data_IF_433711279184
#
_entry.id   IF_433711279184
#
_cell.length_a   1.000
_cell.length_b   1.000
_cell.length_c   1.000
_cell.angle_alpha   90.00
_cell.angle_beta   90.00
_cell.angle_gamma   90.00
#
_symmetry.space_group_name_H-M   'P 1'
#
loop_
_entity.id
_entity.type
_entity.pdbx_description
1 polymer ?
#
# COMPACT_ATOMS: atom_id res chain seq x y z
N UNK A 1 -11.02 25.14 1.31
CA UNK A 1 -10.46 25.70 0.04
C UNK A 1 -9.03 25.97 0.28
N UNK A 2 -8.32 26.39 1.50
CA UNK A 2 -6.89 26.81 1.45
C UNK A 2 -6.17 25.32 1.85
N UNK A 3 -6.93 24.44 2.08
CA UNK A 3 -5.65 23.00 2.17
C UNK A 3 -5.77 22.76 0.54
N UNK A 4 -6.71 22.67 -0.26
CA UNK A 4 -6.72 22.30 -1.51
C UNK A 4 -5.43 22.93 -2.31
N UNK A 5 -5.48 24.55 -2.13
CA UNK A 5 -4.75 24.80 -2.88
C UNK A 5 -3.62 24.79 -1.93
N UNK A 6 -2.61 24.73 -0.89
CA UNK A 6 -2.16 23.85 -0.54
C UNK A 6 -1.32 22.98 -1.32
N UNK A 7 -2.07 21.88 -1.00
CA UNK A 7 -1.76 20.47 -1.75
C UNK A 7 -1.22 20.78 -3.24
N UNK A 8 -2.75 21.22 -3.77
CA UNK A 8 -1.99 21.43 -5.90
C UNK A 8 -0.77 22.13 -5.83
N UNK A 9 -0.43 23.28 -4.60
CA UNK A 9 0.76 23.98 -4.85
C UNK A 9 1.85 22.92 -4.55
N UNK A 10 1.59 22.22 -3.62
CA UNK A 10 2.59 21.36 -3.53
C UNK A 10 2.62 20.25 -4.68
N UNK A 11 2.05 19.92 -5.35
CA UNK A 11 2.02 18.96 -6.43
C UNK A 11 3.10 19.86 -7.52
N UNK A 12 2.30 20.80 -7.81
CA UNK A 12 3.04 21.68 -8.68
C UNK A 12 4.90 21.57 -8.48
N UNK A 13 4.69 22.08 -7.19
CA UNK A 13 6.20 22.57 -6.66
C UNK A 13 7.08 21.11 -7.23
N UNK A 14 6.72 20.20 -6.62
CA UNK A 14 7.51 18.91 -7.06
C UNK A 14 7.42 18.62 -8.65
N UNK A 15 5.99 18.95 -9.29
CA UNK A 15 6.57 18.78 -10.80
C UNK A 15 7.65 19.84 -11.31
N UNK A 16 7.73 20.87 -10.64
CA UNK A 16 8.81 22.18 -11.47
C UNK A 16 10.23 21.75 -10.86
N UNK A 17 10.30 21.00 -9.55
CA UNK A 17 11.81 20.95 -9.30
C UNK A 17 12.02 18.88 -10.25
N UNK A 18 11.29 18.76 -10.79
CA UNK A 18 11.63 16.89 -11.74
C UNK A 18 11.79 18.23 -12.96
N UNK A 19 11.39 18.78 -13.37
CA UNK A 19 11.52 19.48 -14.53
C UNK A 19 12.94 20.43 -14.12
N UNK A 20 13.09 21.06 -13.51
CA UNK A 20 14.00 22.16 -13.51
C UNK A 20 15.85 21.02 -13.03
N UNK A 21 15.24 19.88 -12.53
CA UNK A 21 16.60 19.16 -11.69
C UNK A 21 16.35 17.54 -12.82
N UNK A 22 16.75 17.56 -13.83
CA UNK A 22 16.58 16.29 -14.81
C UNK A 22 17.75 15.05 -14.37
N UNK A 23 18.84 15.96 -13.97
CA UNK A 23 19.94 15.43 -13.50
C UNK A 23 20.23 15.08 -12.07
N UNK A 24 18.96 16.13 -11.51
CA UNK A 24 19.65 16.25 -9.56
C UNK A 24 19.31 14.98 -9.29
N UNK A 25 20.86 15.27 -8.62
CA UNK A 25 21.10 14.26 -7.72
C UNK A 25 19.85 13.85 -6.66
N UNK A 26 19.95 12.69 -5.72
CA UNK A 26 19.07 11.90 -4.84
C UNK A 26 18.38 12.61 -3.92
N UNK A 27 19.01 14.12 -3.51
CA UNK A 27 18.47 15.26 -2.81
C UNK A 27 17.21 15.80 -3.35
N UNK A 28 17.41 16.25 -4.75
CA UNK A 28 16.16 17.12 -5.19
C UNK A 28 14.97 16.05 -5.90
N UNK A 29 15.47 14.56 -5.73
CA UNK A 29 14.77 13.31 -6.26
C UNK A 29 13.91 13.19 -4.97
N UNK A 30 14.35 13.36 -3.94
CA UNK A 30 13.78 12.85 -2.36
C UNK A 30 12.57 14.12 -2.13
N UNK A 31 13.53 15.20 -2.29
CA UNK A 31 12.35 16.64 -2.10
C UNK A 31 11.24 16.73 -3.17
N UNK A 32 11.17 16.39 -4.23
CA UNK A 32 10.09 16.27 -5.03
C UNK A 32 8.88 15.31 -4.89
N UNK A 33 9.90 14.21 -4.20
CA UNK A 33 8.52 13.22 -3.87
C UNK A 33 7.92 13.19 -2.64
N UNK A 34 8.84 13.85 -1.90
CA UNK A 34 8.13 14.28 -0.29
C UNK A 34 7.46 15.11 -0.55
N UNK A 35 7.34 15.96 -1.02
CA UNK A 35 6.62 17.01 -1.12
C UNK A 35 5.74 16.65 -1.92
N UNK A 36 5.57 16.02 -2.83
CA UNK A 36 4.29 15.02 -3.64
C UNK A 36 3.35 14.54 -2.75
N UNK A 37 4.30 13.67 -2.19
CA UNK A 37 2.85 12.64 -1.29
C UNK A 37 2.69 13.25 -0.21
N UNK A 38 3.41 14.73 0.55
CA UNK A 38 2.55 15.69 1.75
C UNK A 38 1.73 15.86 1.20
N UNK A 39 1.94 16.40 -0.43
CA UNK A 39 0.78 17.23 -0.83
C UNK A 39 -0.80 16.30 -1.20
N UNK A 40 -0.20 15.09 -1.71
CA UNK A 40 -1.24 14.16 -1.60
C UNK A 40 -1.98 13.79 -0.36
N UNK A 41 -1.20 13.51 0.99
CA UNK A 41 -1.95 13.39 2.14
C UNK A 41 -2.65 14.55 2.87
N UNK A 42 -2.11 15.81 2.35
CA UNK A 42 -3.01 17.04 2.72
C UNK A 42 -4.61 17.16 2.32
N UNK A 43 -4.26 15.92 1.55
CA UNK A 43 -6.54 15.74 0.93
C UNK A 43 -7.16 14.79 1.24
N UNK A 44 -6.00 13.50 1.22
CA UNK A 44 -6.92 11.87 1.59
C UNK A 44 -6.65 11.76 3.12
N UNK A 45 -5.49 12.20 3.75
CA UNK A 45 -5.58 12.03 5.34
C UNK A 45 -6.46 12.39 6.14
N UNK A 46 -6.94 13.57 6.19
CA UNK A 46 -8.48 14.10 6.74
C UNK A 46 -9.39 13.82 6.50
N UNK A 47 -9.60 13.14 5.02
CA UNK A 47 -11.13 12.52 4.51
C UNK A 47 -11.28 10.96 5.16
N UNK A 48 -10.20 10.52 5.59
CA UNK A 48 -10.03 9.30 6.22
C UNK A 48 -10.66 9.29 7.65
N UNK A 49 -10.16 10.21 8.37
CA UNK A 49 -9.95 10.18 10.00
C UNK A 49 -8.89 10.14 10.40
N UNK A 50 -7.51 10.47 9.85
CA UNK A 50 -6.04 9.62 9.91
C UNK A 50 -5.65 10.05 11.73
N UNK A 51 -5.38 9.16 12.07
CA UNK A 51 -5.17 9.39 13.66
C UNK A 51 -5.64 8.70 14.63
N UNK A 52 -6.84 8.64 14.27
CA UNK A 52 -8.25 8.53 15.01
C UNK A 52 -8.33 7.05 15.55
N UNK A 53 -7.20 6.31 14.81
CA UNK A 53 -7.36 4.71 14.77
C UNK A 53 -6.22 4.53 16.50
N UNK A 54 -6.71 4.56 17.19
CA UNK A 54 -5.33 3.89 18.49
C UNK A 54 -4.60 2.51 17.89
N UNK A 55 -5.11 1.86 16.85
CA UNK A 55 -4.25 0.34 16.38
C UNK A 55 -3.92 0.76 14.88
N UNK A 56 -3.59 1.62 14.36
CA UNK A 56 -3.44 2.15 13.17
C UNK A 56 -1.50 1.63 12.97
N UNK A 57 -1.28 1.61 13.84
CA UNK A 57 -0.08 0.82 14.11
C UNK A 57 0.64 -0.10 14.18
N UNK A 58 -0.20 -0.91 14.76
CA UNK A 58 0.24 -2.51 14.52
C UNK A 58 0.09 -3.10 12.64
N UNK A 59 -1.24 -2.45 12.56
CA UNK A 59 -1.53 -3.37 10.72
C UNK A 59 -0.17 -2.58 10.24
N UNK A 60 -0.03 -1.07 10.22
CA UNK A 60 1.15 -0.18 9.69
C UNK A 60 2.53 -1.49 9.62
N UNK A 61 2.92 -1.00 10.96
CA UNK A 61 4.13 -2.41 11.21
C UNK A 61 3.90 -3.55 10.65
N UNK A 62 3.07 -4.38 11.02
CA UNK A 62 2.14 -5.43 9.88
C UNK A 62 2.74 -5.37 8.84
N UNK A 63 2.00 -4.28 7.69
CA UNK A 63 2.12 -4.04 6.29
C UNK A 63 3.89 -4.37 6.31
N UNK A 64 4.33 -2.90 6.67
CA UNK A 64 5.86 -2.47 6.33
C UNK A 64 6.58 -3.80 6.74
N UNK A 65 6.87 -4.74 7.64
CA UNK A 65 7.58 -6.05 8.29
C UNK A 65 6.86 -6.87 7.59
N UNK A 66 6.02 -6.81 6.63
CA UNK A 66 5.44 -8.10 5.74
C UNK A 66 5.57 -7.93 4.04
N UNK A 67 5.53 -6.63 3.85
CA UNK A 67 5.94 -6.45 2.73
C UNK A 67 7.51 -6.25 2.13
N UNK A 68 8.04 -5.62 3.26
CA UNK A 68 9.55 -5.06 3.01
C UNK A 68 10.34 -6.80 3.52
N UNK A 69 10.32 -7.12 4.29
CA UNK A 69 10.69 -8.72 4.68
C UNK A 69 9.95 -10.03 4.77
N UNK A 70 8.68 -10.20 4.73
CA UNK A 70 8.41 -11.33 4.58
C UNK A 70 8.11 -11.67 3.15
N UNK A 71 7.83 -10.88 2.35
CA UNK A 71 7.11 -11.16 0.94
C UNK A 71 8.40 -11.48 0.29
N UNK A 72 9.49 -10.75 0.10
CA UNK A 72 10.75 -11.45 -0.59
C UNK A 72 11.25 -12.71 -0.17
N UNK A 73 11.28 -12.89 1.42
CA UNK A 73 11.78 -14.28 2.14
C UNK A 73 10.26 -15.50 1.77
N UNK A 74 8.79 -15.32 1.05
CA UNK A 74 8.41 -16.49 0.61
C UNK A 74 8.57 -16.48 -0.77
N UNK A 75 9.09 -15.71 -1.83
CA UNK A 75 9.40 -15.74 -3.11
C UNK A 75 10.70 -16.86 -2.60
N UNK A 76 11.65 -16.63 -2.10
CA UNK A 76 12.93 -17.61 -2.15
C UNK A 76 12.61 -18.76 -1.68
N UNK A 77 11.27 -19.03 -0.88
CA UNK A 77 10.55 -20.51 -0.90
C UNK A 77 10.24 -21.60 -1.91
N UNK A 78 9.58 -19.92 -2.27
CA UNK A 78 9.21 -20.65 -3.86
C UNK A 78 10.09 -20.95 -5.20
N UNK A 79 11.21 -20.45 -5.16
CA UNK A 79 12.52 -20.48 -6.41
C UNK A 79 12.68 -22.00 -6.36
N UNK A 80 13.37 -22.18 -6.93
CA UNK A 80 13.70 -23.57 -7.10
C UNK A 80 14.97 -23.77 -6.99
N UNK A 81 15.29 -24.34 -5.74
CA UNK A 81 16.38 -24.67 -4.75
C UNK A 81 16.28 -24.07 -3.03
N UNK A 82 15.04 -23.58 -2.55
CA UNK A 82 14.40 -23.00 -1.55
C UNK A 82 15.33 -22.69 -0.79
N UNK A 83 15.22 -22.92 0.80
CA UNK A 83 15.81 -22.94 1.95
C UNK A 83 17.56 -23.43 1.33
N UNK A 84 17.70 -24.27 0.46
CA UNK A 84 19.05 -24.35 0.03
C UNK A 84 19.58 -23.46 0.03
N UNK A 85 19.15 -22.40 -1.38
CA UNK A 85 19.74 -21.00 -1.61
C UNK A 85 19.89 -20.11 -0.50
N UNK A 86 19.32 -19.97 0.39
CA UNK A 86 19.36 -19.31 1.32
C UNK A 86 20.97 -19.31 2.21
N UNK A 87 21.44 -20.61 2.61
CA UNK A 87 22.48 -20.96 2.86
C UNK A 87 23.94 -20.91 1.73
N UNK A 88 23.79 -20.57 0.44
CA UNK A 88 24.68 -20.06 -0.32
C UNK A 88 24.86 -18.59 -0.26
N UNK A 89 23.79 -17.41 -0.27
CA UNK A 89 23.28 -16.17 -0.64
C UNK A 89 23.94 -15.28 0.91
N UNK A 90 25.06 -15.60 0.86
CA UNK A 90 26.13 -14.68 1.61
C UNK A 90 25.96 -13.05 0.83
N UNK A 91 25.29 -12.53 1.55
CA UNK A 91 25.60 -10.88 1.18
C UNK A 91 24.50 -9.93 1.64
N UNK A 92 24.92 -9.12 2.91
CA UNK A 92 23.56 -7.72 3.40
C UNK A 92 24.13 -6.81 2.75
N UNK A 93 23.42 -6.29 1.48
CA UNK A 93 24.31 -5.06 0.60
C UNK A 93 22.77 -4.01 1.00
N UNK A 94 23.33 -3.06 1.24
CA UNK A 94 22.36 -1.52 1.80
C UNK A 94 22.54 -0.48 0.34
N UNK A 95 21.56 -0.12 -0.04
CA UNK A 95 22.19 1.02 -0.47
C UNK A 95 20.47 2.02 -0.89
N UNK A 96 20.58 3.06 -1.49
CA UNK A 96 19.61 4.47 -1.80
C UNK A 96 19.91 4.73 -3.79
N UNK A 97 18.88 5.16 -4.13
CA UNK A 97 18.94 5.52 -5.42
C UNK A 97 17.62 6.07 -6.24
N UNK A 98 17.77 6.10 -7.48
CA UNK A 98 16.82 6.42 -7.93
C UNK A 98 16.97 6.25 -9.52
N UNK A 99 16.19 6.03 -10.27
CA UNK A 99 16.18 4.78 -11.52
C UNK A 99 15.24 5.78 -12.58
N UNK A 100 14.90 7.17 -13.00
CA UNK A 100 14.19 6.80 -13.99
C UNK A 100 14.59 8.50 -14.76
N UNK A 101 14.51 8.35 -15.93
CA UNK A 101 14.63 9.26 -17.62
C UNK A 101 13.71 10.36 -17.26
N UNK A 102 14.04 11.57 -17.33
CA UNK A 102 13.71 12.76 -17.16
C UNK A 102 12.31 13.38 -17.79
N UNK A 103 11.65 12.49 -18.97
CA UNK A 103 10.81 13.29 -19.65
C UNK A 103 9.70 13.40 -19.15
N UNK A 104 8.92 13.94 -19.23
CA UNK A 104 7.36 14.56 -18.58
C UNK A 104 6.47 13.12 -17.79
N UNK A 105 6.06 12.26 -18.83
CA UNK A 105 5.45 11.31 -18.52
C UNK A 105 5.72 10.45 -17.78
N UNK A 106 7.08 10.37 -17.18
CA UNK A 106 7.53 9.50 -16.15
C UNK A 106 7.64 10.32 -14.45
N UNK A 107 6.92 11.30 -14.91
CA UNK A 107 6.73 12.39 -13.66
C UNK A 107 6.36 11.51 -12.27
N UNK A 108 5.22 10.72 -12.27
CA UNK A 108 4.41 10.06 -11.61
C UNK A 108 5.10 8.72 -11.51
N UNK A 109 6.31 7.98 -11.42
CA UNK A 109 7.23 7.13 -11.24
C UNK A 109 8.47 7.95 -10.89
N UNK A 110 8.48 9.22 -11.47
CA UNK A 110 9.39 9.54 -10.50
C UNK A 110 9.41 10.02 -9.24
N UNK A 111 7.86 10.69 -8.96
CA UNK A 111 7.30 10.75 -7.35
C UNK A 111 7.10 9.79 -6.32
N UNK A 112 7.11 8.00 -6.81
CA UNK A 112 6.79 7.36 -6.70
C UNK A 112 8.05 6.49 -6.15
N UNK A 113 8.70 6.02 -6.51
CA UNK A 113 10.02 5.82 -7.26
C UNK A 113 11.11 6.63 -6.37
N UNK A 114 11.50 7.93 -6.26
CA UNK A 114 12.06 8.85 -5.67
C UNK A 114 12.70 8.32 -3.92
N UNK A 115 14.30 8.11 -4.35
CA UNK A 115 14.94 7.84 -3.33
C UNK A 115 14.45 6.56 -2.79
N UNK A 116 14.18 5.13 -3.73
CA UNK A 116 13.88 4.19 -2.82
C UNK A 116 15.58 3.63 -1.85
N UNK A 117 15.01 3.31 -1.15
CA UNK A 117 16.12 2.57 -0.07
C UNK A 117 15.39 1.30 -0.43
N UNK A 118 16.72 0.08 -0.97
CA UNK A 118 16.88 -1.21 -0.97
C UNK A 118 17.91 -1.53 -0.18
N UNK A 119 17.23 -2.90 0.46
CA UNK A 119 17.89 -3.55 1.33
C UNK A 119 18.13 -4.75 0.23
N UNK A 120 19.33 -5.75 -0.37
CA UNK A 120 19.66 -6.54 -0.70
C UNK A 120 20.28 -8.08 0.11
N UNK A 121 19.16 -8.67 0.52
CA UNK A 121 19.81 -10.01 1.63
C UNK A 121 20.11 -11.53 0.40
N UNK A 122 21.43 -11.49 0.03
CA UNK A 122 21.37 -12.60 -0.89
C UNK A 122 20.97 -11.89 -2.19
N UNK A 123 19.61 -12.61 -3.18
CA UNK A 123 19.42 -12.29 -4.09
C UNK A 123 18.33 -11.67 -4.02
N UNK A 124 17.62 -11.00 -2.70
CA UNK A 124 16.05 -10.88 -2.49
C UNK A 124 16.30 -8.83 -2.39
N UNK A 125 15.76 -8.37 -3.18
CA UNK A 125 15.54 -7.31 -3.14
C UNK A 125 14.73 -6.36 -2.32
N UNK A 126 14.52 -5.61 -1.45
CA UNK A 126 13.66 -5.21 -0.33
C UNK A 126 13.79 -3.54 -0.68
N UNK A 127 12.34 -2.83 -1.24
CA UNK A 127 12.47 -1.55 -1.54
C UNK A 127 11.38 -1.11 -0.74
N UNK A 128 12.22 -0.11 -0.26
CA UNK A 128 11.01 1.40 0.34
C UNK A 128 10.92 2.58 -0.44
N UNK A 129 10.26 2.58 -1.04
CA UNK A 129 9.79 4.04 -1.85
C UNK A 129 8.63 4.82 -1.13
N UNK A 130 9.07 5.83 -1.55
CA UNK A 130 7.74 7.03 -1.19
C UNK A 130 6.19 6.66 -1.27
N UNK A 131 6.17 6.18 -2.31
CA UNK A 131 4.74 5.42 -2.77
C UNK A 131 4.05 4.29 -1.85
N UNK A 132 5.04 3.39 -1.68
CA UNK A 132 4.87 2.07 -0.55
C UNK A 132 4.75 2.54 1.10
N UNK A 133 5.42 3.70 1.24
CA UNK A 133 5.68 4.10 2.89
C UNK A 133 4.14 4.71 3.07
N UNK A 134 3.67 5.51 2.02
CA UNK A 134 2.68 6.34 1.45
C UNK A 134 1.43 5.55 1.87
N UNK A 135 1.56 4.49 0.85
CA UNK A 135 0.21 3.40 1.27
C UNK A 135 0.06 3.09 1.69
N UNK A 136 1.14 2.37 2.70
CA UNK A 136 1.33 1.82 3.71
C UNK A 136 0.69 2.32 5.13
N UNK A 137 1.27 3.78 5.26
CA UNK A 137 0.41 4.61 6.21
C UNK A 137 -1.55 4.06 6.14
N UNK A 138 -1.47 4.87 4.81
CA UNK A 138 -2.62 5.02 4.64
C UNK A 138 -3.78 3.67 4.75
N UNK A 139 -3.39 2.74 4.31
CA UNK A 139 -3.98 1.30 4.55
C UNK A 139 -3.90 0.70 5.79
N UNK A 140 -2.84 0.99 6.55
CA UNK A 140 -2.64 0.35 8.20
C UNK A 140 -3.85 1.77 8.61
N UNK A 141 -3.72 2.45 8.81
CA UNK A 141 -4.85 3.67 9.40
C UNK A 141 -6.38 3.22 9.24
N UNK A 142 -6.34 3.10 7.72
CA UNK A 142 -8.00 2.41 7.15
C UNK A 142 -8.26 0.91 7.83
N UNK A 143 -6.99 -0.37 7.95
CA UNK A 143 -7.69 -1.20 8.71
C UNK A 143 -7.81 -1.29 10.24
N UNK A 144 -7.21 -0.47 10.55
CA UNK A 144 -6.96 0.57 12.13
C UNK A 144 -8.46 0.58 12.63
N UNK A 145 -8.46 1.91 11.49
CA UNK A 145 -9.69 2.81 11.86
C UNK A 145 -11.06 1.38 11.65
N UNK A 146 -11.35 0.42 10.43
CA UNK A 146 -12.00 -0.83 10.57
C UNK A 146 -12.52 -1.13 11.78
N UNK A 147 -11.28 -1.85 12.11
CA UNK A 147 -11.04 -2.98 13.02
C UNK A 147 -11.97 -2.21 14.23
N UNK A 148 -11.64 -1.01 14.79
CA UNK A 148 -11.93 0.15 15.77
C UNK A 148 -13.19 0.12 16.07
N UNK A 149 -13.84 0.42 14.31
CA UNK A 149 -15.59 0.58 14.55
C UNK A 149 -16.00 -0.84 14.29
N UNK A 150 -15.60 -2.30 13.90
CA UNK A 150 -16.48 -3.36 13.85
C UNK A 150 -16.16 -3.66 15.21
N UNK A 151 -15.44 -3.67 16.11
CA UNK A 151 -15.18 -3.97 17.64
C UNK A 151 -15.92 -3.71 18.34
N UNK A 152 -16.42 -1.88 17.75
CA UNK A 152 -17.59 -1.50 18.73
C UNK A 152 -19.09 -1.90 18.26
N UNK A 153 -19.16 -3.08 17.68
CA UNK A 153 -20.57 -3.25 16.97
C UNK A 153 -20.85 -4.49 17.61
N UNK A 154 -19.31 -5.35 18.13
CA UNK A 154 -19.79 -6.52 18.66
C UNK A 154 -20.57 -6.67 19.57
N UNK A 155 -21.34 -6.04 19.67
CA UNK A 155 -22.66 -5.60 21.07
C UNK A 155 -23.90 -5.33 20.18
N UNK A 156 -23.72 -4.87 19.23
CA UNK A 156 -25.39 -5.21 18.00
C UNK A 156 -25.38 -6.52 17.46
N UNK A 157 -26.31 -7.02 18.00
CA UNK A 157 -27.33 -8.14 16.90
C UNK A 157 -27.55 -7.86 15.43
N UNK A 158 -26.56 -7.39 14.81
CA UNK A 158 -26.71 -7.48 13.45
C UNK A 158 -26.67 -8.85 12.88
N UNK A 159 -27.21 -9.99 11.88
CA UNK A 159 -26.70 -11.17 11.09
C UNK A 159 -25.39 -11.21 11.05
N UNK A 160 -25.00 -12.52 11.65
CA UNK A 160 -23.95 -12.66 11.74
C UNK A 160 -22.93 -12.54 10.61
N UNK A 161 -24.00 -13.16 9.62
CA UNK A 161 -23.41 -13.42 8.17
C UNK A 161 -22.54 -11.51 7.75
N UNK A 162 -23.07 -10.52 7.49
CA UNK A 162 -22.73 -9.36 6.91
C UNK A 162 -21.87 -8.34 7.90
N UNK A 163 -21.41 -8.67 9.12
CA UNK A 163 -21.26 -7.98 10.20
C UNK A 163 -20.06 -8.77 10.49
N UNK A 164 -19.74 -10.12 9.60
CA UNK A 164 -18.46 -10.64 9.79
C UNK A 164 -17.82 -10.84 8.39
N UNK A 165 -18.11 -10.72 7.54
CA UNK A 165 -17.88 -10.86 6.06
C UNK A 165 -17.66 -9.47 5.27
N UNK A 166 -17.89 -8.31 5.77
CA UNK A 166 -17.66 -7.01 5.27
C UNK A 166 -16.07 -6.71 5.87
N UNK A 167 -16.05 -6.77 6.91
CA UNK A 167 -14.82 -6.61 7.92
C UNK A 167 -13.57 -7.65 7.28
N UNK A 168 -14.57 -9.06 7.04
CA UNK A 168 -13.36 -10.28 6.70
C UNK A 168 -12.56 -9.70 4.94
N UNK A 169 -13.74 -9.31 4.18
CA UNK A 169 -13.54 -8.88 2.67
C UNK A 169 -12.17 -7.71 2.67
N UNK A 170 -12.72 -6.71 3.31
CA UNK A 170 -12.00 -5.75 4.12
C UNK A 170 -10.58 -6.16 4.28
N UNK A 171 -10.30 -6.70 5.69
CA UNK A 171 -9.16 -6.85 5.61
C UNK A 171 -8.05 -7.86 4.88
N UNK A 172 -9.09 -8.94 3.85
CA UNK A 172 -8.46 -10.24 3.32
C UNK A 172 -7.52 -9.44 2.36
N UNK A 173 -8.89 -8.07 1.56
CA UNK A 173 -8.61 -6.91 0.44
C UNK A 173 -7.24 -6.47 0.48
N UNK A 174 -7.11 -5.90 2.24
CA UNK A 174 -5.76 -5.14 2.50
C UNK A 174 -4.57 -6.38 2.52
N UNK A 175 -4.68 -7.43 3.03
CA UNK A 175 -3.91 -8.34 3.03
C UNK A 175 -3.61 -8.81 1.58
N UNK A 176 -4.38 -8.89 1.00
CA UNK A 176 -4.47 -9.73 -0.47
C UNK A 176 -3.34 -8.77 -1.75
N UNK A 177 -3.36 -7.78 -1.15
CA UNK A 177 -2.50 -6.77 -1.95
C UNK A 177 -1.02 -6.86 -1.04
N UNK A 178 -0.87 -6.95 -0.14
CA UNK A 178 0.50 -7.04 0.44
C UNK A 178 1.50 -8.18 0.38
N UNK A 179 0.30 -9.29 0.25
CA UNK A 179 0.61 -10.59 -0.31
C UNK A 179 1.72 -10.50 -1.40
N UNK A 180 1.25 -9.92 -2.24
CA UNK A 180 0.90 -10.46 -4.02
C UNK A 180 0.70 -11.48 -3.87
N UNK A 181 -0.51 -12.54 -3.58
CA UNK A 181 -1.04 -13.42 -3.72
C UNK A 181 -1.32 -13.70 -5.02
N UNK A 182 -1.23 -13.06 -5.94
CA UNK A 182 -1.79 -13.15 -7.32
C UNK A 182 -0.57 -13.56 -7.91
N UNK A 183 0.40 -12.86 -7.67
CA UNK A 183 1.73 -12.74 -8.21
C UNK A 183 2.73 -14.06 -7.24
N UNK A 184 2.53 -14.75 -6.50
CA UNK A 184 2.67 -16.12 -5.66
C UNK A 184 1.85 -17.21 -6.38
N UNK A 185 0.35 -17.00 -6.26
CA UNK A 185 0.01 -18.20 -7.11
C UNK A 185 0.13 -18.48 -8.39
N UNK A 186 0.40 -16.96 -9.13
CA UNK A 186 1.00 -17.34 -10.51
C UNK A 186 2.25 -18.13 -10.67
N UNK A 187 3.47 -17.36 -9.80
CA UNK A 187 4.53 -18.12 -9.85
C UNK A 187 4.54 -19.18 -9.49
N UNK A 188 3.65 -19.82 -8.66
CA UNK A 188 3.53 -21.50 -8.06
C UNK A 188 3.01 -22.63 -8.88
N UNK A 189 2.21 -21.58 -9.60
CA UNK A 189 1.58 -22.43 -11.32
C UNK A 189 2.57 -22.27 -12.34
N UNK A 190 3.22 -21.44 -12.51
CA UNK A 190 4.18 -21.27 -13.51
C UNK A 190 5.10 -22.28 -12.90
N UNK A 191 5.72 -22.61 -11.68
CA UNK A 191 6.85 -23.58 -11.24
C UNK A 191 6.45 -24.79 -11.42
N UNK A 192 4.96 -25.25 -11.33
CA UNK A 192 4.22 -26.64 -11.14
C UNK A 192 3.97 -26.68 -12.63
N UNK A 193 3.86 -26.39 -13.92
CA UNK A 193 3.06 -26.33 -15.33
C UNK A 193 3.90 -26.27 -15.97
N UNK A 194 5.32 -26.76 -16.47
CA UNK A 194 6.15 -26.30 -17.38
C UNK A 194 5.75 -25.80 -18.88
N UNK A 195 4.22 -26.22 -19.12
CA UNK A 195 3.86 -25.75 -20.46
C UNK A 195 3.44 -25.04 -20.79
N UNK A 196 3.12 -23.56 -19.80
CA UNK A 196 2.92 -22.23 -19.92
C UNK A 196 3.24 -21.43 -18.48
N UNK A 197 4.79 -21.79 -18.38
CA UNK A 197 5.37 -21.21 -17.97
C UNK A 197 5.80 -20.41 -18.47
N UNK A 198 6.33 -20.00 -19.55
CA UNK A 198 6.57 -18.97 -20.95
C UNK A 198 5.38 -18.01 -20.62
N UNK A 199 4.61 -18.27 -20.98
CA UNK A 199 3.31 -17.52 -20.64
C UNK A 199 3.08 -16.93 -19.34
N UNK A 200 3.12 -17.17 -18.15
CA UNK A 200 2.89 -16.88 -16.95
C UNK A 200 4.37 -16.31 -16.81
N UNK A 201 5.25 -16.26 -16.80
CA UNK A 201 6.50 -15.44 -16.40
C UNK A 201 6.32 -13.90 -17.80
N UNK A 202 6.00 -14.33 -18.73
CA UNK A 202 5.26 -13.28 -19.78
C UNK A 202 4.71 -11.92 -19.31
N UNK A 203 3.35 -12.50 -19.03
CA UNK A 203 2.27 -11.84 -17.79
C UNK A 203 3.08 -11.06 -16.82
N UNK A 204 3.88 -11.91 -15.95
CA UNK A 204 4.37 -11.23 -14.46
C UNK A 204 5.48 -9.77 -14.92
N UNK A 205 6.34 -10.35 -16.01
CA UNK A 205 6.84 -9.61 -16.72
C UNK A 205 6.36 -8.10 -17.55
N UNK A 206 5.00 -8.14 -17.38
CA UNK A 206 4.34 -7.01 -18.31
C UNK A 206 4.37 -5.93 -18.28
N UNK A 207 4.17 -4.64 -18.56
CA UNK A 207 4.84 -3.26 -17.95
C UNK A 207 3.29 -3.14 -17.14
N UNK A 208 1.80 -3.51 -17.74
CA UNK A 208 0.55 -3.59 -17.33
C UNK A 208 0.24 -4.40 -16.44
N UNK A 209 1.35 -5.56 -15.96
CA UNK A 209 0.65 -5.97 -14.81
C UNK A 209 1.44 -5.45 -13.80
N UNK A 210 2.52 -4.95 -14.11
CA UNK A 210 3.66 -4.55 -13.06
C UNK A 210 2.83 -2.98 -12.50
N UNK A 211 1.89 -2.29 -13.32
CA UNK A 211 1.34 -1.24 -12.53
C UNK A 211 0.11 -1.37 -12.14
N UNK A 212 -0.48 -2.20 -12.76
CA UNK A 212 -1.81 -2.55 -12.22
C UNK A 212 -1.20 -3.73 -10.10
N UNK A 213 -0.64 -4.50 -10.45
CA UNK A 213 0.15 -5.44 -9.00
C UNK A 213 0.42 -4.06 -8.05
N UNK A 214 1.59 -3.00 -8.80
CA UNK A 214 2.35 -2.61 -8.06
C UNK A 214 1.72 -1.00 -7.56
N UNK A 215 0.95 -0.31 -8.33
CA UNK A 215 0.13 0.54 -8.04
C UNK A 215 -1.74 0.62 -8.03
N UNK A 216 -2.15 -0.16 -8.78
CA UNK A 216 -3.31 -0.48 -9.02
C UNK A 216 -3.93 -1.34 -7.49
N UNK A 217 -3.42 -2.35 -7.17
CA UNK A 217 -3.78 -3.06 -6.22
C UNK A 217 -4.42 -2.28 -4.76
N UNK A 218 -2.48 -1.55 -4.12
CA UNK A 218 -2.79 -0.95 -3.35
C UNK A 218 -3.89 0.42 -2.93
N UNK A 219 -4.16 0.95 -4.20
CA UNK A 219 -5.16 1.77 -4.34
C UNK A 219 -6.66 1.59 -4.43
N UNK A 220 -6.82 0.35 -5.29
CA UNK A 220 -8.06 -0.31 -4.79
C UNK A 220 -8.44 -0.69 -3.60
N UNK A 221 -7.34 -1.62 -2.69
CA UNK A 221 -7.79 -2.04 -1.37
C UNK A 221 -7.79 -0.68 -0.58
N UNK A 222 -7.24 0.01 -0.57
CA UNK A 222 -7.70 1.78 0.14
C UNK A 222 -8.77 2.06 0.13
N UNK A 223 -9.52 2.17 -1.36
CA UNK A 223 -10.97 2.64 -1.97
C UNK A 223 -12.12 2.00 -0.79
N UNK A 224 -11.55 0.09 -1.45
CA UNK A 224 -12.15 -0.86 -0.59
C UNK A 224 -12.51 -0.56 0.92
N UNK A 225 -11.37 -0.55 1.56
CA UNK A 225 -11.18 -0.45 3.10
C UNK A 225 -12.23 0.92 3.65
N UNK A 226 -12.29 2.17 2.78
CA UNK A 226 -12.23 3.35 2.91
C UNK A 226 -14.19 3.25 2.83
N UNK A 227 -14.66 2.60 1.49
CA UNK A 227 -16.12 2.52 1.36
C UNK A 227 -16.31 1.31 2.94
N UNK A 228 -15.86 0.73 2.68
CA UNK A 228 -16.31 -0.35 4.27
C UNK A 228 -16.49 0.49 5.60
N UNK A 229 -15.84 1.19 5.41
CA UNK A 229 -15.05 2.12 6.99
C UNK A 229 -16.57 3.28 6.88
N UNK A 230 -17.27 3.79 5.48
CA UNK A 230 -18.94 4.54 5.94
C UNK A 230 -19.76 3.69 5.87
N UNK A 231 -19.76 2.13 5.02
CA UNK A 231 -20.62 1.93 5.61
C UNK A 231 -20.84 1.26 6.86
N UNK A 232 -19.67 1.07 7.80
CA UNK A 232 -20.24 0.49 8.96
C UNK A 232 -20.25 1.83 10.11
N UNK A 233 -19.91 3.00 9.90
CA UNK A 233 -20.32 4.11 10.54
C UNK A 233 -21.69 4.69 10.55
N UNK A 234 -22.31 4.30 8.59
CA UNK A 234 -24.04 4.85 8.24
C UNK A 234 -24.39 3.93 9.48
N UNK A 235 -24.28 2.20 9.18
CA UNK A 235 -25.07 1.44 10.42
C UNK A 235 -24.96 2.10 11.68
N UNK A 236 -23.72 2.49 12.36
CA UNK A 236 -24.45 2.50 13.56
C UNK A 236 -25.15 3.96 13.82
N UNK A 237 -25.03 4.87 12.61
CA UNK A 237 -25.41 6.15 13.15
C UNK A 237 -27.37 6.03 13.23
N UNK A 238 -27.55 5.09 12.03
CA UNK A 238 -28.90 4.38 12.25
C UNK A 238 -29.53 3.73 13.20
N UNK A 239 -28.80 2.87 13.67
CA UNK A 239 -29.19 2.18 14.90
C UNK A 239 -29.01 3.55 15.90
N UNK A 240 -28.28 4.23 16.26
CA UNK A 240 -27.87 5.42 17.58
C UNK A 240 -29.37 6.44 17.15
N UNK A 241 -29.60 6.67 16.15
CA UNK A 241 -30.87 7.37 15.94
C UNK A 241 -32.53 6.86 16.35
N UNK A 242 -32.69 5.07 15.98
CA UNK A 242 -33.44 4.28 16.43
C UNK A 242 -33.61 3.62 17.93
N UNK A 243 -32.43 3.75 18.40
CA UNK A 243 -32.55 3.38 19.91
C UNK A 243 -32.66 4.74 20.71
N UNK A 244 -32.63 6.01 19.98
CA UNK A 244 -32.87 7.05 20.88
C UNK A 244 -31.97 7.79 21.73
N UNK A 245 -30.34 6.65 21.65
CA UNK A 245 -29.34 7.44 22.27
C UNK A 245 -28.96 8.45 21.12
N UNK A 246 -28.89 9.53 21.43
CA UNK A 246 -28.35 10.72 20.41
C UNK A 246 -26.47 10.41 20.53
N UNK A 247 -25.90 9.95 20.03
CA UNK A 247 -24.54 9.82 19.96
C UNK A 247 -24.20 10.77 18.85
N UNK A 248 -23.68 12.03 19.28
CA UNK A 248 -23.07 12.61 18.13
C UNK A 248 -21.72 12.46 17.71
N UNK A 249 -21.34 12.23 16.44
CA UNK A 249 -20.53 11.51 15.22
C UNK A 249 -19.84 13.12 15.40
N UNK A 250 -18.45 13.37 15.57
CA UNK A 250 -17.73 14.12 15.15
C UNK A 250 -17.13 13.95 14.12
N UNK A 251 -17.53 14.75 12.84
CA UNK A 251 -16.54 14.30 11.52
C UNK A 251 -15.24 14.62 11.34
#
# INVERSE_FOLDING_TARGET
MQKILISTTLMLVSFLIFLAFPKGGIAMSLLSGSIFWVGVGLTVLPKVGWGKGKLFLVPFLAYFLYHSLLYSFTLTLLEPGGLALFNYLHGYHFGYGYEIPPPPQYFLLWVSQSVGIWFIIGNFEADVVPFTLFMGLLLGDLMGLNVSEITKLRGVGMKTATAITLPSLGVVSGTSCCLALPSLILYSVALSVPVISSEVFSLLSSTPYFVFVYFGLPIMSAVILYLNLRLVRQVKLKKSLRDGTCTKVRD
#
